data_IF_065198955381
#
_entry.id   IF_065198955381
#
_cell.length_a   1.000
_cell.length_b   1.000
_cell.length_c   1.000
_cell.angle_alpha   90.00
_cell.angle_beta   90.00
_cell.angle_gamma   90.00
#
_symmetry.space_group_name_H-M   'P 1'
#
loop_
_entity.id
_entity.type
_entity.pdbx_description
1 polymer ?
#
# COMPACT_ATOMS: atom_id res chain seq x y z
N UNK A 1 0.81 -14.18 -18.99
CA UNK A 1 2.14 -13.62 -19.27
C UNK A 1 2.80 -13.16 -18.94
N UNK A 2 4.09 -13.76 -18.44
CA UNK A 2 5.20 -12.94 -17.88
C UNK A 2 5.63 -12.35 -18.24
N UNK A 3 6.13 -10.89 -18.48
CA UNK A 3 6.67 -9.88 -19.27
C UNK A 3 7.80 -9.55 -18.70
N UNK A 4 8.68 -9.29 -18.86
CA UNK A 4 9.90 -8.62 -18.51
C UNK A 4 9.89 -6.76 -19.00
N UNK A 5 10.36 -5.74 -18.98
CA UNK A 5 10.25 -4.95 -19.36
C UNK A 5 11.71 -4.16 -19.08
N UNK A 6 12.28 -3.74 -19.85
CA UNK A 6 13.81 -3.28 -19.81
C UNK A 6 13.53 -1.88 -20.41
N UNK A 7 13.88 -1.24 -18.59
CA UNK A 7 13.84 0.05 -18.84
C UNK A 7 15.67 0.99 -19.55
N UNK A 8 15.68 1.78 -21.04
CA UNK A 8 16.47 1.85 -21.18
C UNK A 8 17.02 3.64 -19.75
N UNK A 9 18.27 3.96 -19.51
CA UNK A 9 18.67 4.43 -18.27
C UNK A 9 19.46 5.75 -19.47
N UNK A 10 19.30 6.88 -19.06
CA UNK A 10 20.29 8.13 -20.00
C UNK A 10 21.15 7.88 -19.21
N UNK A 11 22.60 8.28 -20.26
CA UNK A 11 23.82 8.21 -19.75
C UNK A 11 24.30 8.83 -18.64
N UNK A 12 25.20 8.82 -17.61
CA UNK A 12 25.40 9.41 -16.45
C UNK A 12 26.55 10.12 -16.65
N UNK A 13 26.43 11.80 -17.25
CA UNK A 13 27.43 12.80 -17.67
C UNK A 13 28.25 13.31 -16.42
N UNK A 14 29.48 12.63 -16.44
CA UNK A 14 30.38 13.19 -15.20
C UNK A 14 31.31 14.44 -15.73
N UNK A 15 32.10 15.02 -15.22
CA UNK A 15 33.53 15.95 -15.34
C UNK A 15 34.38 15.25 -15.55
N UNK A 16 34.54 13.85 -16.06
CA UNK A 16 35.58 13.10 -16.68
C UNK A 16 34.86 11.88 -17.69
N UNK A 17 33.76 12.74 -18.64
CA UNK A 17 33.37 11.49 -19.45
C UNK A 17 32.16 10.88 -19.25
N UNK A 18 31.28 10.92 -19.86
CA UNK A 18 29.96 10.01 -19.52
C UNK A 18 29.91 8.60 -19.95
N UNK A 19 29.41 7.86 -18.87
CA UNK A 19 29.36 6.69 -18.28
C UNK A 19 28.01 6.11 -18.94
N UNK A 20 28.00 4.98 -19.60
CA UNK A 20 26.55 4.08 -20.54
C UNK A 20 26.32 3.71 -18.98
N UNK A 21 25.19 4.09 -18.88
CA UNK A 21 23.84 3.27 -17.62
C UNK A 21 23.20 2.05 -18.43
N UNK A 22 23.40 0.48 -17.76
CA UNK A 22 22.81 -0.47 -18.56
C UNK A 22 21.50 -0.15 -18.01
N UNK A 23 20.54 -1.19 -19.22
CA UNK A 23 18.98 -0.92 -18.99
C UNK A 23 18.94 -1.45 -17.53
N UNK A 24 17.55 -1.44 -16.94
CA UNK A 24 17.34 -2.08 -15.77
C UNK A 24 16.28 -2.73 -16.21
N UNK A 25 15.95 -3.73 -15.69
CA UNK A 25 15.36 -4.69 -15.86
C UNK A 25 14.29 -4.84 -14.56
N UNK A 26 13.14 -4.66 -14.88
CA UNK A 26 11.95 -4.63 -14.09
C UNK A 26 11.34 -5.61 -14.55
N UNK A 27 10.23 -6.50 -13.23
CA UNK A 27 9.47 -7.20 -13.25
C UNK A 27 8.14 -6.52 -13.53
N UNK A 28 7.51 -7.10 -14.82
CA UNK A 28 6.54 -6.20 -15.26
C UNK A 28 5.00 -6.65 -14.38
N UNK A 29 4.72 -5.20 -13.63
CA UNK A 29 3.44 -5.50 -13.05
C UNK A 29 2.55 -5.10 -13.69
N UNK A 30 2.49 -4.47 -15.18
CA UNK A 30 1.59 -3.58 -16.03
C UNK A 30 0.41 -4.64 -16.59
N UNK A 31 1.13 -6.24 -16.60
CA UNK A 31 0.08 -6.76 -17.30
C UNK A 31 -0.20 -6.48 -18.91
N UNK A 32 -1.77 -6.75 -19.01
CA UNK A 32 -1.41 -5.96 -20.55
C UNK A 32 -1.50 -4.78 -20.68
N UNK A 33 -0.71 -3.78 -20.26
CA UNK A 33 -0.72 -2.24 -20.73
C UNK A 33 0.94 -2.84 -21.36
N UNK A 34 1.64 -3.62 -21.10
CA UNK A 34 3.06 -3.76 -21.86
C UNK A 34 3.08 -4.91 -23.18
N UNK A 35 1.67 -5.70 -22.83
CA UNK A 35 1.58 -6.43 -24.24
C UNK A 35 0.74 -6.05 -25.57
N UNK A 36 2.00 -5.67 -26.41
CA UNK A 36 1.20 -5.41 -27.87
C UNK A 36 0.45 -5.55 -28.54
N UNK A 37 -0.18 -7.47 -28.32
CA UNK A 37 -1.17 -8.14 -28.44
C UNK A 37 -2.47 -7.11 -28.04
N UNK A 38 -2.31 -6.68 -27.18
CA UNK A 38 -3.94 -7.01 -26.28
C UNK A 38 -4.05 -5.12 -26.71
N UNK A 39 -5.20 -4.84 -26.91
CA UNK A 39 -5.70 -3.62 -26.80
C UNK A 39 -6.75 -3.10 -25.72
N UNK A 40 -6.52 -2.86 -24.88
CA UNK A 40 -6.96 -1.73 -23.72
C UNK A 40 -8.33 -0.97 -24.50
N UNK A 41 -9.22 -0.74 -23.31
CA UNK A 41 -10.62 -0.28 -23.60
C UNK A 41 -10.62 -0.09 -22.29
N UNK A 42 -10.40 1.46 -21.54
CA UNK A 42 -10.61 1.93 -20.71
C UNK A 42 -11.69 1.66 -19.90
N UNK A 43 -13.08 1.88 -21.00
CA UNK A 43 -14.17 2.23 -20.41
C UNK A 43 -14.78 0.53 -20.16
N UNK A 44 -13.74 -0.55 -20.70
CA UNK A 44 -14.37 -2.14 -20.59
C UNK A 44 -13.78 -2.37 -19.38
N UNK A 45 -12.41 -1.72 -18.87
CA UNK A 45 -11.89 -2.28 -18.00
C UNK A 45 -10.84 -3.33 -18.10
N UNK A 46 -10.05 -3.87 -17.16
CA UNK A 46 -9.51 -5.44 -17.75
C UNK A 46 -9.60 -6.56 -17.27
N UNK A 47 -9.73 -8.01 -17.68
CA UNK A 47 -10.67 -8.84 -17.88
C UNK A 47 -10.47 -9.10 -16.01
N UNK A 48 -11.36 -9.91 -15.54
CA UNK A 48 -11.75 -10.75 -14.16
C UNK A 48 -11.00 -11.59 -13.68
N UNK A 49 -9.40 -12.15 -13.88
CA UNK A 49 -8.73 -13.02 -13.85
C UNK A 49 -9.17 -13.72 -12.36
N UNK A 50 -9.63 -13.25 -11.15
CA UNK A 50 -9.86 -13.83 -10.06
C UNK A 50 -11.26 -14.22 -10.14
N UNK A 51 -12.24 -14.05 -10.64
CA UNK A 51 -13.62 -13.85 -10.91
C UNK A 51 -14.07 -15.49 -10.55
N UNK A 52 -13.58 -16.43 -11.20
CA UNK A 52 -13.41 -18.10 -10.83
C UNK A 52 -13.19 -18.54 -9.91
N UNK A 53 -12.08 -18.42 -9.36
CA UNK A 53 -11.20 -18.36 -8.15
C UNK A 53 -11.92 -18.20 -6.72
N UNK A 54 -12.64 -16.98 -6.51
CA UNK A 54 -13.78 -16.26 -5.87
C UNK A 54 -14.84 -17.32 -5.85
N UNK A 55 -15.66 -17.16 -7.28
CA UNK A 55 -16.64 -18.42 -6.85
C UNK A 55 -16.87 -19.42 -6.78
N UNK A 56 -15.60 -19.88 -6.97
CA UNK A 56 -15.63 -21.39 -6.43
C UNK A 56 -15.16 -22.04 -5.03
N UNK A 57 -14.70 -20.80 -4.64
CA UNK A 57 -14.85 -21.36 -2.74
C UNK A 57 -16.26 -21.03 -1.95
N UNK A 58 -17.02 -20.60 -2.55
CA UNK A 58 -18.96 -20.92 -2.58
C UNK A 58 -19.08 -19.84 -1.02
N UNK A 59 -18.11 -19.11 -0.24
CA UNK A 59 -18.07 -18.67 1.15
C UNK A 59 -18.59 -17.06 0.83
N UNK A 60 -18.64 -16.53 -0.69
CA UNK A 60 -19.72 -15.48 -0.56
C UNK A 60 -20.96 -15.38 -1.44
N UNK A 61 -21.36 -14.10 -1.13
CA UNK A 61 -22.81 -13.79 -1.60
C UNK A 61 -22.59 -12.26 -2.36
N UNK A 62 -23.62 -12.75 -3.55
CA UNK A 62 -23.64 -11.63 -4.24
C UNK A 62 -24.68 -10.59 -3.99
N UNK A 63 -24.51 -9.11 -4.44
CA UNK A 63 -25.29 -8.07 -3.72
C UNK A 63 -26.33 -8.19 -4.54
N UNK A 64 -27.23 -7.40 -4.24
CA UNK A 64 -28.89 -6.79 -5.50
C UNK A 64 -27.65 -5.45 -6.15
N UNK A 65 -27.30 -4.26 -5.50
CA UNK A 65 -26.51 -3.39 -5.63
C UNK A 65 -25.74 -3.04 -4.28
N UNK A 66 -25.11 -1.76 -4.52
CA UNK A 66 -24.12 -1.20 -3.52
C UNK A 66 -25.49 -1.50 -1.70
N UNK A 67 -24.34 -1.64 -0.91
CA UNK A 67 -25.46 -1.60 0.21
C UNK A 67 -24.91 -0.20 1.05
N UNK A 68 -23.99 0.48 0.87
CA UNK A 68 -23.43 1.65 1.09
C UNK A 68 -24.90 3.16 1.03
N UNK A 69 -24.97 4.05 1.92
CA UNK A 69 -26.14 4.52 1.53
C UNK A 69 -25.61 6.02 0.58
N UNK A 70 -24.44 6.03 0.56
CA UNK A 70 -23.48 6.81 -0.35
C UNK A 70 -23.82 6.21 -1.73
N UNK A 71 -23.57 4.99 -1.92
CA UNK A 71 -22.93 3.88 -3.05
C UNK A 71 -24.56 3.51 -3.89
N UNK A 72 -25.48 3.99 -3.41
CA UNK A 72 -26.78 3.71 -3.80
C UNK A 72 -27.30 5.25 -4.22
N UNK A 73 -26.74 6.25 -3.58
CA UNK A 73 -27.41 7.65 -4.37
C UNK A 73 -26.07 7.99 -5.32
N UNK A 74 -24.81 7.86 -5.55
CA UNK A 74 -24.64 7.96 -6.62
C UNK A 74 -24.91 6.88 -7.61
N UNK A 75 -25.28 5.66 -7.34
CA UNK A 75 -25.80 5.39 -8.89
C UNK A 75 -26.82 5.33 -9.44
N UNK A 76 -28.06 6.16 -8.43
CA UNK A 76 -29.16 6.53 -9.05
C UNK A 76 -29.00 8.14 -9.67
N UNK A 77 -27.98 8.96 -9.00
CA UNK A 77 -27.87 10.31 -9.50
C UNK A 77 -27.57 10.37 -11.29
N UNK A 78 -28.91 11.08 -12.18
CA UNK A 78 -28.38 11.48 -13.28
C UNK A 78 -27.41 12.35 -13.54
N UNK A 79 -26.76 13.09 -13.00
CA UNK A 79 -26.01 14.15 -13.35
C UNK A 79 -24.43 13.17 -13.23
N UNK A 80 -24.28 11.84 -12.81
CA UNK A 80 -23.13 11.31 -13.01
C UNK A 80 -23.04 10.01 -13.63
N UNK A 81 -24.41 10.02 -14.65
CA UNK A 81 -24.18 9.06 -15.54
C UNK A 81 -23.36 9.20 -16.87
N UNK A 82 -22.54 10.03 -17.07
CA UNK A 82 -21.53 10.34 -18.36
C UNK A 82 -20.20 10.11 -16.99
N UNK A 83 -20.14 10.00 -15.88
CA UNK A 83 -18.92 9.49 -15.52
C UNK A 83 -19.00 8.10 -14.85
N UNK A 84 -19.68 7.78 -14.69
CA UNK A 84 -19.69 6.13 -14.30
C UNK A 84 -19.53 5.46 -15.25
N UNK A 85 -18.58 4.42 -14.59
CA UNK A 85 -18.04 3.37 -15.39
C UNK A 85 -19.20 2.74 -16.24
N UNK A 86 -19.06 2.27 -17.57
CA UNK A 86 -19.65 1.36 -18.38
C UNK A 86 -20.36 0.44 -18.05
N UNK A 87 -19.77 -0.53 -16.83
CA UNK A 87 -20.03 -2.22 -16.70
C UNK A 87 -20.37 -1.76 -15.26
N UNK A 88 -21.84 -2.00 -14.71
CA UNK A 88 -22.28 -2.24 -13.53
C UNK A 88 -22.10 -3.24 -12.86
N UNK A 89 -21.15 -3.08 -11.68
CA UNK A 89 -21.32 -4.53 -11.09
C UNK A 89 -22.03 -4.86 -9.82
N UNK A 90 -22.70 -5.82 -9.36
CA UNK A 90 -22.71 -6.23 -7.99
C UNK A 90 -21.66 -6.53 -7.36
N UNK A 91 -21.44 -6.01 -5.96
CA UNK A 91 -20.86 -6.32 -4.74
C UNK A 91 -20.96 -8.02 -4.54
N UNK A 92 -19.71 -8.32 -4.27
CA UNK A 92 -19.82 -9.50 -3.38
C UNK A 92 -19.49 -9.10 -1.87
N UNK A 93 -19.93 -10.25 -0.96
CA UNK A 93 -19.47 -10.37 0.33
C UNK A 93 -19.43 -11.46 1.14
N UNK A 94 -18.67 -11.50 1.73
CA UNK A 94 -19.06 -12.72 2.87
C UNK A 94 -20.32 -13.27 3.38
N UNK A 95 -20.61 -14.02 3.34
CA UNK A 95 -21.82 -15.12 3.60
C UNK A 95 -22.10 -14.83 5.39
N UNK A 96 -22.90 -14.85 5.81
CA UNK A 96 -22.68 -14.27 7.58
C UNK A 96 -22.28 -15.69 7.94
N UNK A 97 -21.31 -15.00 9.23
CA UNK A 97 -20.57 -15.95 9.64
C UNK A 97 -19.18 -16.61 8.89
N UNK A 98 -18.96 -16.23 7.43
CA UNK A 98 -17.69 -16.61 6.52
C UNK A 98 -16.62 -15.38 6.90
N UNK A 99 -15.96 -15.75 6.56
CA UNK A 99 -14.58 -15.41 6.97
C UNK A 99 -13.76 -15.32 5.46
N UNK A 100 -13.42 -14.37 4.24
CA UNK A 100 -12.91 -14.47 2.72
C UNK A 100 -11.37 -13.87 2.97
N UNK A 101 -10.72 -13.52 4.08
CA UNK A 101 -9.15 -13.16 4.20
C UNK A 101 -8.62 -14.41 3.74
N UNK A 102 -7.44 -13.98 3.30
CA UNK A 102 -6.28 -14.84 3.03
C UNK A 102 -6.12 -15.36 3.89
N UNK A 103 -5.22 -14.91 5.29
CA UNK A 103 -5.17 -15.52 6.82
C UNK A 103 -6.24 -16.14 7.05
N UNK A 104 -7.72 -16.14 6.60
CA UNK A 104 -8.37 -17.37 7.56
C UNK A 104 -7.96 -18.72 6.52
N UNK A 105 -8.14 -18.80 5.12
CA UNK A 105 -7.48 -19.69 4.25
C UNK A 105 -6.29 -20.40 5.09
N UNK A 106 -5.42 -19.41 4.72
CA UNK A 106 -3.76 -19.76 5.24
C UNK A 106 -3.63 -20.58 6.25
N UNK A 107 -4.53 -20.25 7.40
CA UNK A 107 -4.56 -20.61 9.02
C UNK A 107 -5.14 -22.09 9.28
N UNK A 108 -6.34 -22.35 8.21
CA UNK A 108 -7.04 -23.23 8.15
C UNK A 108 -6.26 -24.58 7.19
N UNK A 109 -5.20 -24.37 6.85
CA UNK A 109 -4.69 -25.24 5.90
C UNK A 109 -4.11 -25.24 4.64
N UNK A 110 -5.05 -24.08 4.04
CA UNK A 110 -5.98 -24.12 2.47
C UNK A 110 -4.99 -23.33 1.86
N UNK A 111 -4.69 -23.37 0.98
CA UNK A 111 -3.94 -22.72 -0.37
C UNK A 111 -4.70 -22.47 -1.27
N UNK A 112 -4.62 -21.20 -1.89
CA UNK A 112 -5.77 -20.56 -2.63
C UNK A 112 -4.80 -20.29 -3.49
N UNK A 113 -5.47 -20.55 -4.75
CA UNK A 113 -5.15 -19.86 -6.13
C UNK A 113 -4.45 -19.01 -6.34
N UNK A 114 -4.23 -17.56 -5.79
CA UNK A 114 -3.33 -16.54 -5.26
C UNK A 114 -2.33 -16.79 -4.71
N UNK A 115 -2.48 -17.69 -3.49
CA UNK A 115 -1.05 -18.15 -2.67
C UNK A 115 -0.48 -18.88 -3.84
N UNK A 116 -0.88 -19.93 -4.67
CA UNK A 116 -0.05 -20.38 -5.73
C UNK A 116 0.43 -19.31 -6.80
N UNK A 117 -0.32 -18.31 -7.30
CA UNK A 117 -0.08 -17.41 -8.33
C UNK A 117 1.01 -16.63 -7.83
N UNK A 118 1.44 -15.86 -6.37
CA UNK A 118 2.58 -15.63 -5.50
C UNK A 118 3.82 -15.83 -5.75
N UNK A 119 3.43 -17.49 -5.23
CA UNK A 119 4.62 -18.67 -5.51
C UNK A 119 5.67 -18.40 -6.73
N UNK A 120 4.61 -18.54 -7.93
CA UNK A 120 5.39 -18.61 -9.25
C UNK A 120 6.03 -17.35 -9.73
N UNK A 121 5.02 -16.37 -9.11
CA UNK A 121 5.31 -15.03 -9.45
C UNK A 121 6.93 -14.36 -8.89
N UNK A 122 7.07 -14.81 -7.38
CA UNK A 122 8.15 -14.63 -7.21
C UNK A 122 9.53 -15.62 -7.27
N UNK A 123 9.32 -16.49 -7.59
CA UNK A 123 10.31 -17.31 -8.28
C UNK A 123 10.76 -16.82 -9.79
N UNK A 124 9.77 -16.50 -10.58
CA UNK A 124 10.26 -15.51 -11.77
C UNK A 124 10.70 -14.62 -11.63
N UNK A 125 10.28 -13.42 -10.69
CA UNK A 125 11.04 -11.92 -10.79
C UNK A 125 12.69 -12.58 -10.08
N UNK A 126 12.83 -13.56 -8.89
CA UNK A 126 14.04 -13.73 -8.80
C UNK A 126 14.95 -14.53 -9.83
N UNK A 127 14.31 -15.76 -10.87
CA UNK A 127 15.31 -16.13 -11.67
C UNK A 127 16.04 -15.39 -12.66
N UNK A 128 14.85 -14.42 -13.47
CA UNK A 128 15.11 -13.38 -14.12
C UNK A 128 16.06 -12.44 -14.00
N UNK A 129 15.96 -11.87 -12.63
CA UNK A 129 17.11 -11.04 -12.05
C UNK A 129 18.96 -11.78 -11.82
N UNK A 130 18.43 -13.05 -11.56
CA UNK A 130 20.07 -13.69 -11.46
C UNK A 130 20.44 -13.91 -12.72
N UNK A 131 19.25 -14.26 -13.81
CA UNK A 131 20.19 -14.19 -15.24
C UNK A 131 20.55 -12.54 -15.63
N UNK A 132 20.06 -11.93 -15.24
CA UNK A 132 20.25 -10.26 -15.68
C UNK A 132 21.69 -10.01 -15.47
N UNK A 133 21.75 -10.30 -14.06
CA UNK A 133 23.49 -10.26 -13.20
C UNK A 133 24.13 -10.95 -14.16
N UNK A 134 24.21 -12.52 -14.22
CA UNK A 134 24.85 -13.37 -15.27
C UNK A 134 25.45 -13.14 -16.32
N UNK A 135 24.33 -12.38 -16.97
CA UNK A 135 24.50 -11.33 -18.44
C UNK A 135 26.01 -10.67 -17.98
N UNK A 136 26.19 -10.16 -17.04
CA UNK A 136 27.03 -8.64 -17.15
C UNK A 136 28.56 -9.24 -16.75
N UNK A 137 28.72 -10.79 -16.59
CA UNK A 137 30.12 -11.34 -16.38
C UNK A 137 30.45 -11.66 -15.19
N UNK A 138 31.61 -11.73 -14.91
CA UNK A 138 32.37 -12.69 -14.08
C UNK A 138 31.87 -11.81 -12.97
N UNK A 139 31.64 -10.61 -12.34
CA UNK A 139 31.62 -10.02 -11.16
C UNK A 139 29.87 -10.23 -11.09
N UNK A 140 29.07 -9.99 -11.93
CA UNK A 140 27.71 -10.29 -12.06
C UNK A 140 27.11 -11.65 -11.68
N UNK A 141 28.41 -12.89 -12.24
CA UNK A 141 27.85 -14.03 -11.42
C UNK A 141 28.41 -14.41 -10.09
N UNK A 142 29.47 -13.53 -9.71
CA UNK A 142 29.39 -13.67 -7.96
C UNK A 142 28.32 -12.56 -7.11
N UNK A 143 27.91 -11.71 -8.34
CA UNK A 143 26.51 -10.98 -7.05
C UNK A 143 25.61 -12.20 -7.16
N UNK A 144 25.17 -12.69 -8.45
CA UNK A 144 24.53 -13.83 -8.84
C UNK A 144 24.23 -14.76 -7.77
N UNK A 145 25.51 -15.16 -7.22
CA UNK A 145 25.74 -16.03 -6.35
C UNK A 145 25.40 -15.94 -5.11
N UNK A 146 25.62 -14.54 -4.73
CA UNK A 146 25.82 -14.31 -3.31
C UNK A 146 24.12 -13.87 -2.86
N UNK A 147 23.47 -13.25 -4.08
CA UNK A 147 21.91 -13.11 -4.09
C UNK A 147 21.08 -14.55 -4.13
N UNK A 148 22.02 -15.62 -4.43
CA UNK A 148 21.13 -17.11 -3.92
C UNK A 148 21.39 -17.54 -2.74
N UNK A 149 22.31 -16.96 -1.96
CA UNK A 149 22.26 -16.99 -0.41
C UNK A 149 21.41 -16.45 0.54
N UNK A 150 21.24 -15.37 -0.14
CA UNK A 150 20.43 -14.13 0.65
C UNK A 150 19.56 -13.04 -0.05
N UNK A 151 18.68 -11.97 1.06
CA UNK A 151 18.24 -11.38 0.25
C UNK A 151 19.04 -10.35 -0.39
N UNK A 152 18.45 -9.29 -1.32
CA UNK A 152 19.71 -8.12 -1.85
C UNK A 152 20.02 -7.61 -0.77
N UNK A 153 21.07 -6.92 -0.92
CA UNK A 153 21.81 -6.30 0.53
C UNK A 153 21.52 -6.44 1.79
N UNK A 154 21.62 -6.15 3.14
CA UNK A 154 21.28 -6.49 4.05
C UNK A 154 20.53 -7.30 4.25
N UNK A 155 20.09 -8.45 4.54
CA UNK A 155 19.00 -9.45 5.07
C UNK A 155 17.87 -9.10 6.41
N UNK A 156 18.74 -8.09 7.16
CA UNK A 156 18.35 -7.98 8.49
C UNK A 156 16.96 -9.02 8.96
N UNK A 157 17.86 -10.43 9.30
CA UNK A 157 16.78 -11.53 9.06
C UNK A 157 15.64 -12.06 8.41
N UNK A 158 15.87 -11.45 7.24
CA UNK A 158 14.86 -12.47 6.28
C UNK A 158 15.84 -13.47 5.75
N UNK A 159 14.84 -14.47 5.66
CA UNK A 159 15.08 -15.79 5.30
C UNK A 159 14.19 -16.28 3.98
N UNK A 160 14.66 -15.62 3.06
CA UNK A 160 14.11 -16.06 1.48
C UNK A 160 14.50 -17.18 1.27
N UNK A 161 13.80 -18.57 0.67
CA UNK A 161 13.71 -19.68 0.21
C UNK A 161 14.33 -19.43 -0.93
N UNK A 162 14.98 -20.51 -1.27
CA UNK A 162 15.90 -20.85 -2.75
C UNK A 162 14.64 -21.12 -3.91
N UNK A 163 13.75 -21.35 -3.15
CA UNK A 163 12.48 -21.54 -4.41
C UNK A 163 11.36 -21.43 -3.25
N UNK A 164 10.53 -20.41 -3.71
CA UNK A 164 9.42 -20.61 -3.24
C UNK A 164 8.39 -20.87 -3.57
N UNK A 165 7.29 -21.58 -2.31
CA UNK A 165 6.32 -23.01 -2.83
C UNK A 165 5.27 -22.11 -2.12
N UNK A 166 3.78 -22.88 -2.48
CA UNK A 166 2.98 -22.23 -2.22
C UNK A 166 2.44 -22.56 -0.73
N UNK A 167 2.94 -23.47 0.04
CA UNK A 167 3.21 -23.41 1.49
C UNK A 167 4.13 -22.93 1.83
N UNK A 168 5.27 -22.17 1.40
CA UNK A 168 5.96 -21.47 2.06
C UNK A 168 5.24 -20.08 2.38
N UNK A 169 4.18 -19.51 1.22
CA UNK A 169 3.12 -18.08 1.04
C UNK A 169 2.89 -18.58 2.31
N UNK A 170 1.27 -19.64 2.30
CA UNK A 170 0.58 -19.96 2.94
C UNK A 170 1.10 -20.27 4.71
N UNK A 171 2.05 -20.30 5.08
CA UNK A 171 3.27 -20.59 6.09
C UNK A 171 3.44 -19.02 6.81
N UNK A 172 3.80 -18.23 5.82
CA UNK A 172 4.01 -16.79 6.09
C UNK A 172 2.75 -15.90 6.06
N UNK A 173 1.88 -16.16 5.84
CA UNK A 173 0.34 -15.32 5.81
C UNK A 173 -0.40 -15.75 6.88
N UNK A 174 -0.12 -17.41 7.49
CA UNK A 174 -1.25 -17.86 8.84
C UNK A 174 -0.01 -17.58 9.58
N UNK A 175 1.11 -16.87 9.58
CA UNK A 175 2.17 -16.43 10.81
C UNK A 175 1.95 -14.96 10.87
N UNK A 176 0.76 -14.03 10.36
CA UNK A 176 0.96 -13.08 9.96
C UNK A 176 2.25 -12.08 9.84
N UNK A 177 3.03 -13.13 8.95
CA UNK A 177 4.67 -12.08 8.66
C UNK A 177 4.26 -11.75 7.17
N UNK A 178 3.34 -11.95 6.38
CA UNK A 178 2.96 -12.06 5.19
C UNK A 178 1.02 -10.92 5.14
N UNK A 179 1.28 -10.80 3.69
CA UNK A 179 -0.23 -10.44 2.95
C UNK A 179 -0.02 -10.61 1.84
N UNK A 180 -1.63 -11.01 1.22
CA UNK A 180 -2.02 -10.53 -0.12
C UNK A 180 -3.04 -9.80 -0.18
N UNK A 181 -2.27 -8.28 -0.79
CA UNK A 181 -4.15 -7.58 -0.33
C UNK A 181 -4.79 -7.25 -1.36
N UNK A 182 -5.79 -7.98 -1.66
CA UNK A 182 -6.50 -8.24 -2.76
C UNK A 182 -8.00 -8.64 -2.12
N UNK A 183 -9.54 -7.56 -2.41
CA UNK A 183 -10.16 -7.55 -2.74
C UNK A 183 -11.06 -8.66 -3.23
N UNK A 184 -12.14 -9.05 -2.81
CA UNK A 184 -13.13 -9.70 -3.54
C UNK A 184 -13.79 -9.18 -4.27
N UNK A 185 -14.10 -8.14 -4.40
CA UNK A 185 -14.13 -6.80 -5.39
C UNK A 185 -13.42 -6.04 -6.33
N UNK A 186 -12.46 -7.03 -6.60
CA UNK A 186 -11.15 -6.55 -7.38
C UNK A 186 -10.65 -7.22 -8.34
N UNK A 187 -11.18 -8.71 -9.15
CA UNK A 187 -11.41 -9.46 -9.44
C UNK A 187 -9.87 -9.25 -10.82
N UNK A 188 -9.47 -7.79 -10.97
CA UNK A 188 -8.98 -7.76 -12.32
C UNK A 188 -7.46 -7.82 -11.80
N UNK A 189 -6.98 -7.92 -10.70
CA UNK A 189 -5.70 -7.57 -9.52
C UNK A 189 -4.78 -9.15 -9.96
N UNK A 190 -3.78 -8.85 -10.21
CA UNK A 190 -2.73 -9.96 -10.38
C UNK A 190 -2.60 -10.37 -8.63
N UNK A 191 -2.10 -11.35 -8.22
CA UNK A 191 -1.52 -11.50 -6.89
C UNK A 191 -0.38 -11.00 -6.31
N UNK A 192 -0.08 -10.42 -5.60
CA UNK A 192 0.92 -10.46 -4.56
C UNK A 192 1.11 -10.06 -3.46
N UNK A 193 2.25 -10.27 -3.17
CA UNK A 193 2.89 -10.52 -1.11
C UNK A 193 3.51 -9.32 -1.18
N UNK A 194 3.20 -8.79 0.17
CA UNK A 194 4.02 -8.09 1.05
C UNK A 194 4.19 -8.89 2.34
N UNK A 195 5.80 -8.86 2.08
CA UNK A 195 6.44 -9.69 3.73
C UNK A 195 7.79 -9.51 3.76
N UNK A 196 7.71 -9.80 4.90
CA UNK A 196 9.71 -9.42 5.69
C UNK A 196 10.50 -10.68 3.96
N UNK A 197 10.41 -11.99 4.01
CA UNK A 197 10.34 -12.96 3.17
C UNK A 197 10.22 -12.82 1.79
N UNK A 198 9.78 -12.02 1.39
CA UNK A 198 9.54 -11.42 -0.28
C UNK A 198 10.22 -10.42 -0.84
N UNK A 199 10.36 -10.48 -1.87
CA UNK A 199 10.51 -9.06 -2.89
C UNK A 199 9.85 -7.96 -2.45
N UNK A 200 10.77 -6.94 -2.03
CA UNK A 200 10.57 -5.45 -1.88
C UNK A 200 9.11 -5.19 -3.27
N UNK A 201 8.50 -4.23 -2.40
CA UNK A 201 7.46 -3.93 -3.26
C UNK A 201 7.53 -2.47 -3.25
N UNK A 202 6.82 -1.84 -4.71
CA UNK A 202 6.52 -0.07 -4.46
C UNK A 202 5.60 0.14 -4.65
N UNK A 203 5.51 0.80 -4.10
CA UNK A 203 3.75 1.51 -3.67
C UNK A 203 4.06 3.06 -4.58
N UNK A 204 3.19 3.31 -5.47
CA UNK A 204 3.07 4.84 -5.98
C UNK A 204 1.78 5.68 -5.88
N UNK A 205 2.06 6.21 -5.42
CA UNK A 205 0.88 7.20 -5.31
C UNK A 205 0.05 8.44 -6.99
N UNK A 206 -1.13 8.55 -6.66
CA UNK A 206 -1.81 9.04 -7.68
C UNK A 206 -3.37 9.73 -6.97
N UNK A 207 -3.30 10.44 -7.34
CA UNK A 207 -5.25 11.31 -7.23
C UNK A 207 -5.12 12.41 -7.88
N UNK A 208 -6.26 12.75 -7.71
CA UNK A 208 -6.91 14.05 -8.37
C UNK A 208 -7.06 15.33 -6.37
N UNK A 209 -7.36 16.26 -7.34
CA UNK A 209 -7.47 17.75 -6.26
C UNK A 209 -8.67 18.27 -6.96
N UNK A 210 -8.90 19.39 -6.45
CA UNK A 210 -9.49 20.43 -6.56
C UNK A 210 -9.44 21.09 -7.79
N UNK A 211 -8.35 21.24 -8.11
CA UNK A 211 -7.62 22.04 -8.98
C UNK A 211 -7.02 21.48 -10.34
N UNK A 212 -7.45 20.23 -10.48
CA UNK A 212 -6.88 19.13 -11.95
C UNK A 212 -7.11 18.14 -11.86
N UNK A 213 -7.43 17.49 -12.49
CA UNK A 213 -6.96 15.74 -13.29
C UNK A 213 -9.07 15.04 -13.83
N UNK A 214 -8.92 15.26 -14.44
CA UNK A 214 -9.52 14.45 -15.11
C UNK A 214 -9.51 12.72 -14.74
N UNK A 215 -10.70 12.27 -15.07
CA UNK A 215 -10.80 10.73 -14.49
C UNK A 215 -9.51 9.64 -15.46
N UNK A 216 -10.01 9.73 -17.03
CA UNK A 216 -9.38 9.60 -17.65
C UNK A 216 -7.36 10.15 -17.26
N UNK A 217 -7.31 11.29 -17.06
CA UNK A 217 -5.48 11.28 -16.71
C UNK A 217 -5.33 10.68 -15.33
N UNK A 218 -6.00 10.40 -14.56
CA UNK A 218 -6.03 9.37 -12.93
C UNK A 218 -5.68 7.90 -13.61
N UNK A 219 -6.25 7.21 -14.57
CA UNK A 219 -5.87 5.96 -15.09
C UNK A 219 -4.98 6.05 -16.14
N UNK A 220 -4.50 7.21 -16.34
CA UNK A 220 -3.48 7.35 -16.82
C UNK A 220 -2.03 7.31 -16.38
N UNK A 221 -1.84 8.40 -15.17
CA UNK A 221 -0.95 8.46 -14.47
C UNK A 221 -0.84 7.04 -13.17
N UNK A 222 -2.20 6.51 -13.23
CA UNK A 222 -2.03 4.36 -12.45
C UNK A 222 -1.19 3.98 -13.53
N UNK A 223 -1.39 4.15 -14.72
CA UNK A 223 -1.04 3.10 -16.02
C UNK A 223 0.44 3.65 -16.25
N UNK A 224 1.10 4.54 -15.95
CA UNK A 224 2.29 5.00 -15.58
C UNK A 224 2.92 4.63 -14.96
N UNK A 225 2.48 4.80 -13.42
CA UNK A 225 2.97 4.32 -12.35
C UNK A 225 3.79 2.76 -12.28
N UNK A 226 2.91 2.00 -12.98
CA UNK A 226 2.66 0.48 -13.46
C UNK A 226 3.60 0.13 -13.98
N UNK A 227 3.33 0.89 -15.60
CA UNK A 227 4.52 0.54 -16.12
C UNK A 227 6.56 1.04 -15.84
N UNK A 228 6.40 1.94 -14.74
CA UNK A 228 7.57 2.42 -14.01
C UNK A 228 8.28 1.35 -12.92
N UNK A 229 6.97 0.12 -12.53
CA UNK A 229 7.64 -0.45 -11.78
C UNK A 229 7.03 -0.57 -10.49
N UNK A 230 5.63 0.46 -10.34
CA UNK A 230 4.47 0.33 -9.13
C UNK A 230 4.20 -0.98 -9.48
N UNK A 231 4.15 -1.77 -8.04
CA UNK A 231 3.43 -3.13 -7.32
C UNK A 231 2.26 -2.91 -7.05
N UNK A 232 1.94 -1.56 -6.85
CA UNK A 232 0.39 -1.39 -5.63
C UNK A 232 0.54 0.22 -6.23
N UNK A 233 -0.47 0.71 -6.06
CA UNK A 233 -0.59 2.08 -6.43
C UNK A 233 -2.46 2.75 -5.00
N UNK A 234 -1.51 3.90 -4.75
CA UNK A 234 -2.64 4.27 -3.74
C UNK A 234 -2.97 5.44 -4.04
N UNK A 235 -4.95 5.36 -3.67
CA UNK A 235 -5.47 7.06 -4.75
C UNK A 235 -5.75 7.47 -3.49
N UNK A 236 -4.95 8.89 -3.63
CA UNK A 236 -4.72 9.61 -3.04
C UNK A 236 -6.38 11.16 -3.26
N UNK A 237 -6.75 10.25 -3.84
CA UNK A 237 -7.89 11.66 -4.63
C UNK A 237 -8.57 12.70 -3.08
N UNK A 238 -8.62 13.78 -3.43
CA UNK A 238 -9.25 14.68 -2.63
C UNK A 238 -10.42 15.72 -3.04
N UNK A 239 -10.26 15.70 -4.66
CA UNK A 239 -10.99 16.18 -5.40
C UNK A 239 -12.58 16.17 -5.63
N UNK A 240 -13.56 16.32 -6.23
CA UNK A 240 -14.99 15.94 -6.68
C UNK A 240 -14.74 14.60 -7.53
N UNK A 241 -15.98 14.08 -7.20
CA UNK A 241 -16.15 12.32 -7.37
C UNK A 241 -15.26 11.77 -7.63
N UNK A 242 -14.86 11.22 -6.11
CA UNK A 242 -14.16 10.65 -5.71
C UNK A 242 -14.16 8.75 -6.23
N UNK A 243 -15.40 9.07 -5.74
CA UNK A 243 -16.39 7.91 -5.83
C UNK A 243 -16.15 7.11 -7.49
N UNK A 244 -16.38 8.05 -8.62
CA UNK A 244 -16.44 7.43 -10.35
C UNK A 244 -15.02 7.43 -10.64
N UNK A 245 -14.28 8.34 -9.70
CA UNK A 245 -12.43 8.44 -10.55
C UNK A 245 -12.02 7.19 -9.91
N UNK A 246 -12.49 6.57 -8.55
CA UNK A 246 -11.67 5.05 -7.78
C UNK A 246 -12.50 4.28 -8.93
N UNK A 247 -13.30 4.32 -9.29
CA UNK A 247 -14.12 3.11 -9.62
C UNK A 247 -13.42 2.57 -11.52
N UNK A 248 -13.17 3.70 -11.85
CA UNK A 248 -12.75 3.52 -12.96
C UNK A 248 -10.76 3.40 -12.92
N UNK A 249 -10.07 3.61 -12.00
CA UNK A 249 -9.14 3.26 -11.51
C UNK A 249 -9.05 2.07 -11.15
N UNK A 250 -9.91 1.10 -10.21
CA UNK A 250 -10.12 -0.42 -10.14
C UNK A 250 -10.38 -0.82 -11.09
N UNK A 251 -11.25 -1.12 -11.80
CA UNK A 251 -12.09 -1.76 -13.44
C UNK A 251 -10.30 -1.60 -14.21
N UNK A 252 -9.68 -0.71 -13.93
CA UNK A 252 -8.42 -0.98 -14.73
C UNK A 252 -6.88 -0.93 -14.55
N UNK A 253 -6.79 -1.62 -13.41
CA UNK A 253 -5.94 -1.82 -12.29
C UNK A 253 -5.26 -2.87 -12.32
N UNK A 254 -4.35 -3.61 -12.74
CA UNK A 254 -3.96 -4.94 -12.25
C UNK A 254 -3.24 -5.21 -11.29
N UNK A 255 -3.01 -3.91 -10.63
CA UNK A 255 -2.39 -3.87 -9.06
C UNK A 255 -3.32 -3.72 -7.84
N UNK A 256 -2.57 -4.27 -6.78
CA UNK A 256 -3.71 -4.01 -5.71
C UNK A 256 -3.80 -1.99 -5.79
N UNK A 257 -4.84 -1.59 -5.26
CA UNK A 257 -5.36 0.03 -5.14
C UNK A 257 -5.43 -0.25 -3.77
N UNK A 258 -4.74 0.84 -3.07
CA UNK A 258 -5.07 1.41 -1.51
C UNK A 258 -5.62 3.16 -1.86
N UNK A 259 -6.37 3.08 -0.61
CA UNK A 259 -6.95 4.32 -0.39
C UNK A 259 -6.63 5.20 1.06
N UNK A 260 -7.39 6.31 1.33
CA UNK A 260 -7.47 6.68 2.56
C UNK A 260 -8.47 6.95 3.15
N UNK A 261 -9.52 6.39 3.29
CA UNK A 261 -10.91 6.64 3.48
C UNK A 261 -11.63 8.33 4.39
N UNK A 262 -11.01 8.28 5.00
CA UNK A 262 -10.92 9.67 5.99
C UNK A 262 -10.99 10.83 5.04
N UNK A 263 -10.10 10.82 3.87
CA UNK A 263 -10.33 12.28 2.51
C UNK A 263 -11.20 11.92 2.02
N UNK A 264 -11.73 11.17 1.47
CA UNK A 264 -13.61 10.89 0.74
C UNK A 264 -14.86 10.96 2.40
N UNK A 265 -14.67 10.66 3.49
CA UNK A 265 -15.71 11.10 4.46
C UNK A 265 -15.03 12.37 4.80
N UNK A 266 -14.17 13.07 5.11
CA UNK A 266 -14.31 14.55 4.77
C UNK A 266 -14.49 15.02 4.14
N UNK A 267 -14.35 14.99 2.63
CA UNK A 267 -15.63 15.25 1.41
C UNK A 267 -16.91 15.16 1.60
N UNK A 268 -17.35 14.30 2.06
CA UNK A 268 -18.77 14.23 2.25
C UNK A 268 -19.28 14.92 3.83
N UNK A 269 -18.35 15.76 3.73
CA UNK A 269 -19.08 16.63 5.24
C UNK A 269 -18.16 18.15 4.73
N UNK A 270 -18.14 18.07 3.68
CA UNK A 270 -17.55 19.84 3.24
C UNK A 270 -16.06 20.34 3.53
N UNK A 271 -15.22 19.49 4.01
CA UNK A 271 -13.83 19.60 3.96
C UNK A 271 -13.67 19.81 6.02
N UNK A 272 -14.97 19.59 6.73
CA UNK A 272 -15.36 20.05 8.16
C UNK A 272 -15.24 18.92 9.10
N UNK A 273 -14.01 18.94 9.05
CA UNK A 273 -13.30 17.35 10.65
C UNK A 273 -13.92 17.06 11.26
N UNK A 274 -14.56 18.75 12.40
CA UNK A 274 -15.93 18.58 13.37
C UNK A 274 -17.03 17.50 12.90
N UNK A 275 -17.46 18.15 11.62
CA UNK A 275 -18.47 16.64 10.94
C UNK A 275 -18.58 15.92 11.03
N UNK A 276 -17.42 15.41 10.62
CA UNK A 276 -17.42 13.29 10.70
C UNK A 276 -17.88 12.72 11.99
N UNK A 277 -18.40 12.04 11.34
CA UNK A 277 -19.41 11.08 12.54
C UNK A 277 -18.84 9.41 12.05
N UNK A 278 -18.91 8.67 13.08
CA UNK A 278 -18.38 7.44 12.86
C UNK A 278 -19.54 6.72 11.84
N UNK A 279 -21.02 6.93 11.78
CA UNK A 279 -21.20 6.43 10.63
C UNK A 279 -21.14 6.73 9.29
N UNK A 280 -20.74 7.76 9.03
CA UNK A 280 -20.32 8.58 7.48
C UNK A 280 -18.87 7.82 7.43
N UNK A 281 -18.35 7.60 7.98
CA UNK A 281 -16.80 6.81 8.30
C UNK A 281 -17.32 5.38 7.79
N UNK A 282 -18.13 4.80 8.77
CA UNK A 282 -18.21 3.60 8.27
C UNK A 282 -19.04 3.28 7.12
N UNK A 283 -20.20 3.65 6.60
CA UNK A 283 -20.58 3.77 4.91
C UNK A 283 -19.41 4.30 4.30
N UNK A 284 -18.49 5.10 4.22
CA UNK A 284 -17.23 5.21 3.06
C UNK A 284 -16.55 3.83 3.32
N UNK A 285 -16.24 3.46 4.23
CA UNK A 285 -15.31 1.93 4.34
C UNK A 285 -16.51 0.86 3.64
N UNK A 286 -17.77 0.59 3.96
CA UNK A 286 -18.63 -0.03 3.11
C UNK A 286 -18.35 -0.09 1.43
N UNK A 287 -18.50 1.21 1.21
CA UNK A 287 -18.74 1.67 -0.24
C UNK A 287 -16.92 1.44 -0.42
N UNK A 288 -16.29 2.12 -0.43
CA UNK A 288 -14.92 1.58 -0.68
C UNK A 288 -14.52 0.32 -1.48
N UNK A 289 -15.00 -0.73 0.01
CA UNK A 289 -14.89 -2.09 0.42
C UNK A 289 -15.84 -2.83 -0.90
N UNK A 290 -16.71 -2.51 -0.64
CA UNK A 290 -17.75 -3.09 -2.27
C UNK A 290 -17.54 -2.57 -3.68
N UNK A 291 -16.63 -1.40 -4.01
CA UNK A 291 -15.67 -0.91 -4.97
C UNK A 291 -14.83 -2.00 -5.65
N UNK A 292 -13.99 -2.41 -4.43
CA UNK A 292 -12.78 -3.29 -4.63
C UNK A 292 -11.73 -2.50 -4.04
N UNK A 293 -11.38 -1.79 -3.30
CA UNK A 293 -9.80 -1.21 -2.66
C UNK A 293 -9.45 -2.53 -1.91
N UNK A 294 -8.39 -3.02 -2.49
CA UNK A 294 -7.66 -3.53 -1.59
C UNK A 294 -6.93 -3.75 -0.34
N UNK A 295 -6.84 -2.28 0.08
CA UNK A 295 -6.39 -2.37 1.56
C UNK A 295 -6.70 -0.39 1.28
N UNK A 296 -6.84 -0.43 3.06
CA UNK A 296 -7.13 0.93 3.93
C UNK A 296 -6.03 1.39 4.52
N UNK A 297 -5.51 2.76 4.18
CA UNK A 297 -4.93 3.21 5.47
C UNK A 297 -5.68 4.04 6.74
N UNK A 298 -5.28 3.37 7.60
CA UNK A 298 -6.46 4.41 8.76
C UNK A 298 -5.52 4.45 9.59
N UNK A 299 -5.94 5.92 10.44
CA UNK A 299 -4.83 6.09 11.16
C UNK A 299 -5.54 5.95 12.63
N UNK A 300 -5.83 4.90 13.06
CA UNK A 300 -5.82 4.73 14.30
C UNK A 300 -5.05 4.88 15.57
N UNK A 301 -3.89 5.07 15.68
CA UNK A 301 -2.95 5.05 16.43
C UNK A 301 -3.36 6.95 17.10
N UNK A 302 -3.89 7.26 16.08
CA UNK A 302 -3.78 8.96 16.76
C UNK A 302 -5.09 9.16 17.46
N UNK A 303 -4.56 9.48 18.82
CA UNK A 303 -5.19 9.28 20.40
C UNK A 303 -5.25 10.69 21.04
N UNK A 304 -6.38 11.33 21.41
CA UNK A 304 -6.53 12.64 22.59
C UNK A 304 -5.43 12.42 23.12
N UNK A 305 -4.90 11.76 23.50
CA UNK A 305 -3.69 12.01 25.00
C UNK A 305 -2.46 12.58 24.35
N UNK A 306 -2.18 12.16 22.69
CA UNK A 306 -0.73 12.29 22.20
C UNK A 306 -1.27 13.24 21.38
N UNK A 307 -2.50 14.17 21.27
CA UNK A 307 -2.02 15.19 20.00
C UNK A 307 -1.55 16.55 20.73
N UNK A 308 -1.38 17.03 22.37
CA UNK A 308 -0.46 17.90 22.54
C UNK A 308 0.50 17.70 22.41
N UNK A 309 1.40 16.05 22.50
CA UNK A 309 3.03 16.07 22.31
C UNK A 309 3.23 16.40 21.15
N UNK A 310 2.55 16.58 20.38
CA UNK A 310 2.70 17.35 18.94
C UNK A 310 2.65 18.19 18.68
N UNK A 311 2.50 19.21 20.22
CA UNK A 311 2.41 20.43 20.11
C UNK A 311 4.28 21.51 19.85
N UNK A 312 4.85 20.66 20.78
CA UNK A 312 6.57 21.19 20.70
C UNK A 312 7.18 20.80 19.55
N UNK A 313 6.75 20.41 18.19
CA UNK A 313 7.88 19.59 17.10
C UNK A 313 7.50 21.09 16.01
N UNK A 314 8.68 21.08 15.66
CA UNK A 314 8.74 22.21 14.56
C UNK A 314 7.94 22.18 13.36
N UNK A 315 7.17 20.85 13.09
CA UNK A 315 6.91 20.64 11.95
C UNK A 315 5.04 20.48 12.21
N UNK A 316 4.49 20.13 13.90
CA UNK A 316 3.61 20.03 14.09
C UNK A 316 3.54 18.29 13.62
N UNK A 317 1.92 18.45 13.21
CA UNK A 317 1.63 17.12 12.86
C UNK A 317 1.12 17.22 11.01
N UNK A 318 2.27 16.63 10.54
CA UNK A 318 2.27 16.32 8.85
C UNK A 318 1.49 15.57 8.02
N UNK A 319 0.86 14.43 9.18
CA UNK A 319 0.29 13.59 8.14
C UNK A 319 -1.29 14.47 7.93
N UNK A 320 -2.06 14.44 6.76
CA UNK A 320 -2.87 15.17 6.86
C UNK A 320 -4.21 14.16 7.24
N UNK A 321 -4.56 12.69 7.17
CA UNK A 321 -5.17 11.82 8.47
C UNK A 321 -4.96 12.30 9.65
N UNK A 322 -3.66 12.08 10.10
CA UNK A 322 -3.06 12.43 11.20
C UNK A 322 -4.21 13.71 11.66
N UNK A 323 -3.95 15.01 11.21
CA UNK A 323 -4.29 16.41 11.41
C UNK A 323 -6.06 16.61 11.39
N UNK A 324 -6.37 15.52 10.72
CA UNK A 324 -8.22 15.57 10.70
C UNK A 324 -8.55 14.95 12.08
N UNK A 325 -8.06 13.88 12.20
CA UNK A 325 -8.28 13.22 13.58
C UNK A 325 -8.10 14.08 14.60
N UNK A 326 -6.99 14.06 14.81
CA UNK A 326 -6.51 15.52 15.52
C UNK A 326 -7.31 16.78 15.83
N UNK A 327 -7.52 17.05 15.34
CA UNK A 327 -8.70 18.49 14.96
C UNK A 327 -10.08 18.02 16.02
N UNK A 328 -10.52 16.29 14.83
CA UNK A 328 -11.63 16.14 15.49
C UNK A 328 -11.52 15.44 16.87
N UNK A 329 -10.59 14.83 17.22
CA UNK A 329 -10.31 15.13 19.01
C UNK A 329 -10.91 15.83 20.03
N UNK A 330 -9.48 17.02 19.14
CA UNK A 330 -9.74 18.38 19.98
C UNK A 330 -11.38 19.21 20.16
N UNK A 331 -11.93 19.01 18.70
CA UNK A 331 -13.04 19.74 18.73
C UNK A 331 -14.16 19.33 19.16
N UNK A 332 -14.21 17.87 20.04
CA UNK A 332 -15.00 17.17 20.64
C UNK A 332 -15.05 16.57 21.90
N UNK A 333 -13.90 17.34 22.03
CA UNK A 333 -13.18 16.85 23.54
C UNK A 333 -12.82 15.00 23.97
N UNK A 334 -12.82 14.29 22.67
CA UNK A 334 -13.15 12.62 22.71
C UNK A 334 -12.25 11.92 22.20
N UNK A 335 -12.07 10.75 22.60
CA UNK A 335 -11.42 9.58 21.54
C UNK A 335 -11.35 9.48 20.12
N UNK A 336 -10.74 9.21 19.29
CA UNK A 336 -10.39 9.33 17.90
C UNK A 336 -11.75 7.69 17.78
N UNK A 337 -12.67 8.05 17.10
CA UNK A 337 -13.46 6.99 16.67
C UNK A 337 -12.99 6.02 15.54
N UNK A 338 -12.03 6.11 15.28
CA UNK A 338 -11.08 5.07 14.85
C UNK A 338 -9.88 3.96 15.72
N UNK A 339 -10.35 5.07 16.74
CA UNK A 339 -9.47 3.67 17.69
C UNK A 339 -10.71 3.06 18.56
N UNK A 340 -11.80 3.79 18.92
CA UNK A 340 -12.98 2.94 19.84
C UNK A 340 -13.64 1.98 18.92
N UNK A 341 -13.43 2.19 17.86
CA UNK A 341 -14.13 1.51 16.83
C UNK A 341 -13.49 0.52 15.84
N UNK A 342 -12.21 0.03 16.06
CA UNK A 342 -11.39 -0.39 15.34
C UNK A 342 -11.66 -2.10 14.82
N UNK A 343 -12.35 -2.24 16.13
CA UNK A 343 -13.00 -3.75 16.09
C UNK A 343 -14.15 -3.81 14.44
N UNK A 344 -15.01 -2.95 15.14
CA UNK A 344 -15.95 -2.94 13.98
C UNK A 344 -15.09 -2.91 12.40
N UNK A 345 -14.28 -1.83 12.36
CA UNK A 345 -13.86 -1.83 11.22
C UNK A 345 -13.10 -3.22 10.59
N UNK A 346 -12.60 -3.73 11.87
CA UNK A 346 -11.90 -5.51 11.59
C UNK A 346 -12.83 -5.72 10.68
N UNK A 347 -14.25 -5.85 11.35
CA UNK A 347 -15.63 -6.82 10.99
C UNK A 347 -16.14 -6.57 9.76
N UNK A 348 -15.54 -4.60 9.10
CA UNK A 348 -15.94 -4.60 7.87
C UNK A 348 -15.21 -4.99 7.10
N UNK A 349 -13.64 -4.68 7.36
CA UNK A 349 -12.32 -5.22 6.46
C UNK A 349 -12.77 -6.73 5.79
N UNK A 350 -12.39 -7.76 6.81
CA UNK A 350 -12.97 -9.15 6.65
C UNK A 350 -13.42 -9.90 5.81
N UNK A 351 -14.92 -9.13 5.82
CA UNK A 351 -16.10 -9.41 4.92
C UNK A 351 -15.88 -9.32 3.37
N UNK A 352 -14.76 -8.41 2.79
CA UNK A 352 -14.23 -8.33 1.46
C UNK A 352 -12.54 -8.93 0.95
N UNK A 353 -12.21 -9.05 2.00
CA UNK A 353 -10.30 -9.19 2.15
C UNK A 353 -10.19 -8.02 1.95
N UNK A 354 -10.20 -7.16 2.45
CA UNK A 354 -9.47 -5.64 2.57
C UNK A 354 -8.13 -5.72 3.73
N UNK A 355 -7.30 -5.41 3.05
CA UNK A 355 -5.84 -5.56 4.17
C UNK A 355 -5.69 -3.85 4.68
N UNK A 356 -5.10 -3.92 5.96
CA UNK A 356 -4.55 -2.86 6.43
C UNK A 356 -3.44 -2.07 6.33
N UNK A 357 -3.61 -1.01 6.02
CA UNK A 357 -2.18 -0.17 5.94
C UNK A 357 -2.65 0.81 7.39
N UNK A 358 -1.67 0.67 8.26
CA UNK A 358 -1.57 1.25 9.83
C UNK A 358 -1.45 2.64 9.29
N UNK A 359 -2.05 3.40 9.33
CA UNK A 359 -1.25 4.66 8.91
C UNK A 359 -0.59 5.43 10.41
N UNK A 360 0.60 6.19 9.96
CA UNK A 360 1.13 6.64 11.58
C UNK A 360 1.21 8.16 11.38
N UNK A 361 -0.64 8.79 11.84
CA UNK A 361 -0.53 9.68 12.16
C UNK A 361 -0.05 10.90 12.52
N UNK A 362 1.08 10.61 13.39
CA UNK A 362 1.68 11.55 14.22
C UNK A 362 3.14 11.35 14.04
N UNK A 363 3.83 10.65 12.62
CA UNK A 363 5.05 10.43 12.19
C UNK A 363 5.53 12.21 11.87
N UNK A 364 7.30 12.42 11.81
CA UNK A 364 7.64 13.10 11.99
C UNK A 364 7.69 14.32 10.66
N UNK A 365 7.48 14.99 10.83
CA UNK A 365 7.53 15.78 9.66
C UNK A 365 9.14 16.04 9.23
N UNK A 366 10.53 16.37 10.26
CA UNK A 366 11.58 16.61 10.09
C UNK A 366 12.02 15.98 11.27
N UNK A 367 13.66 15.55 10.93
CA UNK A 367 14.95 15.06 11.68
C UNK A 367 14.49 15.44 12.87
N UNK A 368 14.48 16.92 12.96
CA UNK A 368 14.44 17.46 14.66
C UNK A 368 13.19 16.72 15.87
N UNK A 369 11.85 16.44 14.75
CA UNK A 369 10.98 15.68 15.45
C UNK A 369 10.88 14.15 15.57
N UNK A 370 11.73 13.57 15.21
CA UNK A 370 12.51 12.35 14.87
C UNK A 370 12.38 11.77 16.34
N UNK A 371 12.26 10.68 16.39
CA UNK A 371 12.12 9.77 17.96
C UNK A 371 11.31 10.39 19.56
N UNK A 372 10.05 11.23 19.10
CA UNK A 372 9.91 12.21 20.22
C UNK A 372 8.56 11.62 20.70
N UNK A 373 8.13 11.49 21.80
CA UNK A 373 7.33 10.99 22.65
C UNK A 373 5.87 10.87 22.25
N UNK A 374 5.33 11.44 21.35
CA UNK A 374 4.58 11.47 20.50
C UNK A 374 4.01 10.42 19.48
N UNK A 375 5.39 9.84 18.33
CA UNK A 375 6.14 9.05 17.56
C UNK A 375 5.57 8.00 18.28
N UNK A 376 5.98 8.04 19.66
CA UNK A 376 6.51 6.70 20.32
C UNK A 376 5.50 5.78 20.92
N UNK A 377 4.04 6.88 21.45
CA UNK A 377 3.06 6.41 21.59
C UNK A 377 2.17 6.10 20.77
N UNK A 378 1.85 6.64 19.36
CA UNK A 378 0.96 6.52 18.50
C UNK A 378 1.58 4.92 18.36
N UNK A 379 2.82 4.83 18.15
CA UNK A 379 3.53 3.51 17.55
C UNK A 379 3.17 2.10 18.68
N UNK A 380 3.29 2.37 20.13
CA UNK A 380 2.69 1.45 20.84
C UNK A 380 0.91 1.32 20.81
N UNK A 381 0.45 2.43 20.83
CA UNK A 381 -1.02 2.12 20.21
C UNK A 381 -1.25 1.18 18.83
N UNK A 382 -0.35 1.25 17.51
CA UNK A 382 -0.47 0.73 16.58
C UNK A 382 -0.21 -0.71 16.78
N UNK A 383 0.96 -0.94 17.75
CA UNK A 383 1.60 -2.29 18.33
C UNK A 383 0.27 -3.11 19.17
N UNK A 384 -0.45 -2.45 19.65
CA UNK A 384 -1.65 -3.14 20.61
C UNK A 384 -2.62 -3.47 19.79
N UNK A 385 -3.08 -2.84 18.68
CA UNK A 385 -3.96 -2.52 17.75
C UNK A 385 -3.71 -4.32 16.65
N UNK A 386 -2.31 -4.51 16.48
CA UNK A 386 -2.26 -5.05 15.78
C UNK A 386 -2.13 -6.15 16.24
N UNK A 387 -2.37 -6.73 17.62
CA UNK A 387 -2.13 -7.89 18.61
C UNK A 387 -3.58 -8.24 18.37
N UNK A 388 -4.51 -7.51 18.68
CA UNK A 388 -6.03 -7.65 18.10
C UNK A 388 -6.35 -8.09 16.55
N UNK A 389 -5.22 -7.41 15.58
CA UNK A 389 -5.56 -7.72 14.18
C UNK A 389 -5.16 -9.44 14.01
N UNK A 390 -4.08 -9.71 14.56
CA UNK A 390 -3.87 -11.07 14.40
C UNK A 390 -4.70 -12.48 14.62
N UNK A 391 -6.08 -12.02 15.16
CA UNK A 391 -6.91 -12.77 15.58
C UNK A 391 -8.00 -13.05 14.26
N UNK A 392 -8.23 -11.92 13.63
CA UNK A 392 -9.68 -11.54 12.35
C UNK A 392 -8.74 -11.17 10.80
N UNK A 393 -7.75 -10.81 11.02
CA UNK A 393 -7.50 -10.08 9.32
C UNK A 393 -6.30 -10.68 8.62
N UNK A 394 -5.49 -10.32 7.46
CA UNK A 394 -4.16 -10.01 6.87
C UNK A 394 -4.55 -8.61 7.23
N UNK A 395 -3.26 -8.05 7.69
CA UNK A 395 -2.24 -6.90 7.97
C UNK A 395 -1.59 -6.82 7.11
N UNK A 396 -0.81 -5.34 6.71
CA UNK A 396 0.67 -4.99 5.92
C UNK A 396 1.32 -5.07 7.41
N UNK A 397 2.07 -6.39 7.67
CA UNK A 397 2.98 -6.06 8.69
C UNK A 397 4.22 -5.22 7.87
N UNK A 398 4.58 -4.15 8.59
CA UNK A 398 5.90 -3.58 8.05
C UNK A 398 6.61 -3.73 9.37
N UNK A 399 5.95 -4.83 9.96
CA UNK A 399 6.87 -5.51 11.16
C UNK A 399 6.85 -6.59 11.57
N UNK A 400 7.68 -7.72 11.54
CA UNK A 400 7.40 -9.01 12.36
C UNK A 400 8.31 -9.03 13.34
N UNK A 401 7.46 -8.99 14.75
CA UNK A 401 8.14 -9.22 16.12
C UNK A 401 7.63 -10.36 16.28
N UNK A 402 8.32 -11.58 17.03
CA UNK A 402 8.49 -12.58 17.67
C UNK A 402 7.18 -12.21 18.77
N UNK A 403 5.54 -13.20 19.18
CA UNK A 403 5.34 -12.97 19.78
C UNK A 403 5.34 -12.92 21.46
N UNK A 404 6.50 -13.12 21.92
CA UNK A 404 7.08 -13.09 23.64
C UNK A 404 7.80 -11.78 23.49
N UNK A 405 7.07 -10.60 23.94
CA UNK A 405 7.70 -9.85 24.90
C UNK A 405 8.47 -8.83 23.93
N UNK A 406 7.55 -7.62 24.02
CA UNK A 406 7.57 -6.18 23.49
C UNK A 406 9.38 -5.96 24.02
N UNK A 407 10.25 -6.51 23.53
CA UNK A 407 11.56 -5.54 23.50
C UNK A 407 12.02 -4.32 22.79
N UNK A 408 12.69 -3.17 23.19
CA UNK A 408 13.07 -2.23 22.74
C UNK A 408 13.61 -2.07 21.45
N UNK A 409 13.60 -3.10 21.00
CA UNK A 409 14.47 -3.43 19.72
C UNK A 409 13.29 -3.50 18.82
N UNK A 410 12.43 -3.78 19.18
CA UNK A 410 10.59 -4.04 18.05
C UNK A 410 9.85 -2.70 17.93
N UNK A 411 10.30 -1.64 18.84
CA UNK A 411 9.88 -0.69 18.93
C UNK A 411 11.02 0.13 17.60
N UNK A 412 12.23 -0.05 17.55
CA UNK A 412 13.29 0.62 16.52
C UNK A 412 12.71 0.26 15.02
N UNK A 413 12.49 -0.85 14.77
CA UNK A 413 12.12 -1.25 13.79
C UNK A 413 11.22 -0.60 13.23
N UNK A 414 9.77 -0.59 13.67
CA UNK A 414 8.31 0.22 13.99
C UNK A 414 9.13 1.29 13.22
N UNK A 415 9.83 2.06 13.60
CA UNK A 415 10.70 3.38 13.33
C UNK A 415 11.21 4.15 11.56
N UNK A 416 11.91 2.90 11.60
CA UNK A 416 12.35 2.86 10.20
C UNK A 416 11.51 2.83 9.30
N UNK A 417 10.36 2.77 9.25
CA UNK A 417 9.61 2.79 8.47
C UNK A 417 8.46 4.09 8.04
N UNK A 418 9.07 4.90 9.20
CA UNK A 418 7.92 6.43 9.49
C UNK A 418 9.39 7.25 8.71
N UNK A 419 10.49 6.89 8.92
CA UNK A 419 11.35 8.13 8.61
C UNK A 419 11.55 8.58 7.27
N UNK A 420 10.91 7.59 6.24
CA UNK A 420 11.28 7.68 5.03
C UNK A 420 10.18 8.14 4.19
N UNK A 421 9.54 9.37 4.84
CA UNK A 421 8.94 9.92 3.73
C UNK A 421 9.59 11.59 4.03
N UNK A 422 10.94 11.50 3.34
CA UNK A 422 11.19 12.96 3.28
C UNK A 422 10.83 13.02 1.35
N UNK A 423 10.07 13.86 1.16
CA UNK A 423 9.99 14.36 -0.39
C UNK A 423 8.81 13.75 -0.98
N UNK A 424 7.75 14.33 -1.72
CA UNK A 424 6.70 14.00 -3.17
C UNK A 424 6.66 12.80 -3.49
N UNK A 425 7.44 11.52 -3.16
CA UNK A 425 6.97 10.22 -3.82
C UNK A 425 6.99 9.14 -2.96
N UNK A 426 5.95 8.78 -2.57
CA UNK A 426 5.80 7.73 -1.53
C UNK A 426 6.16 6.42 -2.20
N UNK A 427 7.48 6.07 -2.18
CA UNK A 427 7.64 4.18 -2.15
C UNK A 427 7.85 3.97 -0.73
N UNK A 428 6.96 2.98 -0.74
CA UNK A 428 7.28 1.81 1.12
C UNK A 428 8.22 1.38 0.96
N UNK A 429 9.49 2.20 1.30
CA UNK A 429 10.73 0.81 1.17
C UNK A 429 10.67 0.51 2.86
N UNK A 430 10.40 -1.08 2.69
CA UNK A 430 10.30 -2.03 3.93
C UNK A 430 11.67 -2.30 4.75
N UNK A 431 12.53 -1.30 5.01
CA UNK A 431 13.65 -1.21 5.90
C UNK A 431 13.38 -1.54 7.19
N UNK A 432 14.08 -3.17 7.54
CA UNK A 432 14.66 -3.46 8.60
C UNK A 432 15.56 -3.54 9.21
N UNK A 433 15.80 -3.11 10.64
CA UNK A 433 16.58 -2.96 11.21
C UNK A 433 17.22 -3.77 12.07
N UNK A 434 18.86 -4.13 12.18
CA UNK A 434 18.85 -5.22 12.85
C UNK A 434 19.17 -5.73 14.32
N UNK A 435 18.96 -6.27 15.05
CA UNK A 435 19.38 -6.21 16.12
C UNK A 435 21.01 -6.45 16.27
N UNK A 436 21.25 -5.47 17.38
CA UNK A 436 22.41 -5.62 17.97
C UNK A 436 23.61 -4.32 17.86
N UNK A 437 23.96 -4.06 19.11
CA UNK A 437 24.75 -3.69 19.54
C UNK A 437 25.84 -2.03 18.82
N UNK A 438 25.29 -1.40 19.36
CA UNK A 438 26.26 -0.02 19.70
C UNK A 438 25.56 1.14 18.76
N UNK A 439 25.88 2.11 19.84
CA UNK A 439 25.91 4.15 19.40
C UNK A 439 25.04 4.56 18.45
N UNK A 440 24.85 5.87 19.15
CA UNK A 440 23.61 7.13 18.20
C UNK A 440 23.96 7.11 16.89
N UNK A 441 25.32 6.61 16.97
CA UNK A 441 25.43 7.48 15.27
C UNK A 441 25.35 6.17 13.71
N UNK A 442 24.38 5.70 13.80
CA UNK A 442 24.26 5.07 12.57
C UNK A 442 22.79 5.68 12.03
N UNK A 443 23.24 6.77 11.03
CA UNK A 443 22.81 7.21 10.02
C UNK A 443 22.89 6.08 8.54
N UNK A 444 22.07 5.38 8.58
CA UNK A 444 21.84 4.71 7.16
C UNK A 444 22.09 5.07 5.79
N UNK A 445 23.36 5.62 5.78
CA UNK A 445 23.70 6.05 4.36
C UNK A 445 23.45 4.79 3.76
N UNK A 446 22.36 4.70 2.79
CA UNK A 446 22.15 4.16 1.80
C UNK A 446 23.21 4.77 0.86
N UNK A 447 24.49 4.13 -0.39
CA UNK A 447 24.34 4.63 -1.04
C UNK A 447 23.17 4.67 -2.36
N UNK A 448 22.72 6.16 -2.41
CA UNK A 448 21.85 6.76 -3.18
C UNK A 448 21.98 6.66 -4.74
N UNK A 449 23.34 6.18 -5.09
CA UNK A 449 23.75 5.69 -6.51
C UNK A 449 23.33 4.52 -6.99
N UNK A 450 22.22 3.59 -6.20
CA UNK A 450 21.76 2.52 -6.31
C UNK A 450 20.85 2.92 -7.66
N UNK A 451 20.28 4.18 -7.61
CA UNK A 451 19.19 4.16 -7.91
C UNK A 451 18.95 4.99 -9.28
N UNK A 452 19.81 6.07 -9.14
CA UNK A 452 19.82 6.56 -10.70
C UNK A 452 18.61 7.57 -10.45
N UNK A 453 18.00 8.24 -9.69
CA UNK A 453 17.31 9.18 -9.62
C UNK A 453 16.88 10.15 -8.50
N UNK A 454 17.79 11.16 -8.76
CA UNK A 454 18.37 12.32 -8.09
C UNK A 454 19.49 13.33 -8.05
N UNK A 455 18.81 13.84 -9.32
CA UNK A 455 19.18 14.80 -10.25
C UNK A 455 18.07 15.87 -10.74
N UNK A 456 16.97 15.71 -10.31
CA UNK A 456 16.01 16.70 -10.95
C UNK A 456 15.38 17.57 -10.26
N UNK A 457 15.94 17.16 -8.57
CA UNK A 457 15.07 17.95 -8.06
C UNK A 457 15.92 19.54 -7.28
N UNK A 458 17.26 19.48 -7.43
CA UNK A 458 18.11 20.63 -7.08
C UNK A 458 17.70 22.16 -7.95
N UNK A 459 17.36 22.17 -8.71
CA UNK A 459 16.95 23.13 -10.16
C UNK A 459 15.97 24.30 -9.41
N UNK A 460 15.04 24.26 -8.23
CA UNK A 460 14.14 25.60 -7.62
C UNK A 460 14.41 25.63 -6.31
N UNK A 461 15.68 26.82 -6.25
CA UNK A 461 15.51 27.69 -5.04
C UNK A 461 15.74 28.95 -5.80
N UNK A 462 14.41 29.77 -6.51
CA UNK A 462 14.48 30.96 -6.65
C UNK A 462 13.99 31.96 -5.50
N UNK A 463 14.89 32.80 -5.28
CA UNK A 463 14.94 34.00 -4.68
C UNK A 463 13.86 34.71 -4.58
N UNK A 464 13.07 34.13 -3.61
CA UNK A 464 12.02 35.75 -3.00
C UNK A 464 12.71 36.77 -2.87
N UNK A 465 12.84 38.20 -3.09
CA UNK A 465 12.99 39.42 -2.84
C UNK A 465 12.06 39.97 -2.26
N UNK A 466 11.51 40.15 -1.23
CA UNK A 466 10.78 41.14 -1.00
C UNK A 466 11.02 42.83 -1.33
N UNK A 467 10.09 43.46 -1.60
CA UNK A 467 9.49 44.59 -0.70
C UNK A 467 7.63 44.21 0.45
#
# INVERSE_FOLDING_TARGET
VLFRSEIEQEDTSTSFGGEKNPPLTVYDCSGPYTDPAVKIDIRRGLPEMRRAWIEERGDTELLAGPSSAYGQERLVDPKLTAMRFNLQRHPRRAKAGANVSQMHYARRGIITPEMEYVAIRENLRREQYIESLRATGPEGEKMARRMLRQHPGESFGASIPSTMTPEFVRSEIARGRAIIPLNINHPEVEPMAIGRNFLVKINANIGNSAVSSSIAEEVEKMTWAIRWGGDTVMDLSTGKNIHETREWILRNSPVPIGTVPIYQALEKVDGKAEDLTWEIFRDTLIEQAEQGVDYFTIHAGVRLPYVPLAAKRVTGIVSRGGSIMAKWCLAHHKESFLYERFDEICDIMRKYDVSFSLGDGLRPGSIADANDEAQFSELRTLGELLGNLRQWLQYACHHTGNSSGYSGCQLRNLLCSSAIHLGGGTGILLCEGPGGLGGPDVALRMPFDALGIVDEVSGVTGQAQHP
#
